data_IF_850193131697
#
_entry.id   IF_850193131697
#
_cell.length_a   1.000
_cell.length_b   1.000
_cell.length_c   1.000
_cell.angle_alpha   90.00
_cell.angle_beta   90.00
_cell.angle_gamma   90.00
#
_symmetry.space_group_name_H-M   'P 1'
#
loop_
_entity.id
_entity.type
_entity.pdbx_description
1 polymer ?
#
# COMPACT_ATOMS: atom_id res chain seq x y z
N UNK A 1 -27.22 42.66 -54.17
CA UNK A 1 -26.54 42.68 -53.58
C UNK A 1 -27.07 42.15 -52.57
N UNK A 2 -26.32 40.69 -52.44
CA UNK A 2 -27.01 39.72 -51.44
C UNK A 2 -26.08 39.37 -50.35
N UNK A 3 -26.45 39.92 -49.11
CA UNK A 3 -25.29 39.59 -48.13
C UNK A 3 -24.58 38.21 -47.71
N UNK A 4 -23.39 38.21 -47.66
CA UNK A 4 -22.98 36.69 -47.57
C UNK A 4 -22.61 36.91 -45.87
N UNK A 5 -23.14 36.25 -44.99
CA UNK A 5 -22.94 36.03 -43.70
C UNK A 5 -22.84 34.29 -43.27
N UNK A 6 -22.20 34.00 -43.38
CA UNK A 6 -22.64 32.39 -43.54
C UNK A 6 -21.04 31.74 -42.26
N UNK A 7 -20.18 33.03 -41.54
CA UNK A 7 -19.42 32.74 -40.90
C UNK A 7 -19.35 32.59 -39.57
N UNK A 8 -20.19 32.83 -38.64
CA UNK A 8 -21.05 32.71 -37.73
C UNK A 8 -20.75 31.47 -36.81
N UNK A 9 -22.07 30.95 -37.14
CA UNK A 9 -22.71 29.16 -36.90
C UNK A 9 -21.40 28.45 -37.53
N UNK A 10 -20.46 28.32 -38.22
CA UNK A 10 -19.39 27.37 -38.11
C UNK A 10 -18.12 27.65 -37.01
N UNK A 11 -17.92 28.72 -36.52
CA UNK A 11 -17.19 29.07 -35.54
C UNK A 11 -17.69 28.45 -34.04
N UNK A 12 -18.99 28.91 -33.53
CA UNK A 12 -19.83 28.46 -32.85
C UNK A 12 -19.75 26.67 -32.75
N UNK A 13 -19.98 25.73 -34.13
CA UNK A 13 -19.20 24.54 -34.01
C UNK A 13 -18.31 23.80 -33.67
N UNK A 14 -17.35 24.67 -34.06
CA UNK A 14 -15.98 24.21 -33.42
C UNK A 14 -15.40 24.19 -32.34
N UNK A 15 -16.44 25.17 -31.96
CA UNK A 15 -16.17 25.47 -30.06
C UNK A 15 -16.61 24.33 -29.63
N UNK A 16 -17.98 24.09 -29.77
CA UNK A 16 -18.41 22.87 -29.10
C UNK A 16 -17.62 21.42 -29.20
N UNK A 17 -17.29 21.30 -30.03
CA UNK A 17 -16.20 20.02 -31.01
C UNK A 17 -14.75 19.98 -30.41
N UNK A 18 -14.79 21.48 -29.51
CA UNK A 18 -13.28 21.08 -28.74
C UNK A 18 -13.57 20.80 -26.79
N UNK A 19 -15.10 21.46 -26.42
CA UNK A 19 -15.19 21.27 -25.18
C UNK A 19 -15.53 19.31 -25.15
N UNK A 20 -16.09 18.97 -26.13
CA UNK A 20 -16.69 17.41 -25.56
C UNK A 20 -15.09 16.34 -25.95
N UNK A 21 -14.16 17.13 -26.72
CA UNK A 21 -12.88 16.25 -25.65
C UNK A 21 -12.13 16.50 -24.88
N UNK A 22 -12.35 17.47 -24.35
CA UNK A 22 -11.80 17.92 -23.10
C UNK A 22 -12.09 16.95 -21.93
N UNK A 23 -13.29 16.69 -21.67
CA UNK A 23 -14.11 16.20 -20.51
C UNK A 23 -14.36 14.47 -20.48
N UNK A 24 -13.30 13.77 -21.40
CA UNK A 24 -13.17 12.73 -21.09
C UNK A 24 -11.22 12.20 -20.37
N UNK A 25 -11.08 13.16 -19.48
CA UNK A 25 -10.05 13.04 -18.93
C UNK A 25 -10.78 12.57 -17.72
N UNK A 26 -11.35 11.50 -17.83
CA UNK A 26 -12.18 10.35 -16.68
C UNK A 26 -10.55 10.44 -15.40
N UNK A 27 -10.46 11.36 -14.81
CA UNK A 27 -9.30 10.65 -13.66
C UNK A 27 -9.54 9.24 -13.14
N UNK A 28 -8.99 8.56 -14.04
CA UNK A 28 -8.86 7.12 -13.85
C UNK A 28 -7.93 7.21 -12.36
N UNK A 29 -8.73 7.26 -11.11
CA UNK A 29 -8.18 7.37 -10.29
C UNK A 29 -8.03 5.80 -9.67
N UNK A 30 -6.17 5.74 -10.08
CA UNK A 30 -6.05 4.20 -10.03
C UNK A 30 -5.72 3.90 -8.56
N UNK A 31 -6.65 3.41 -7.98
CA UNK A 31 -6.33 2.69 -6.66
C UNK A 31 -4.52 2.50 -6.23
N UNK A 32 -3.88 2.93 -5.28
CA UNK A 32 -2.51 2.86 -5.12
C UNK A 32 -2.26 1.60 -4.51
N UNK A 33 -1.12 1.13 -4.44
CA UNK A 33 -1.19 -0.37 -4.06
C UNK A 33 0.44 -0.42 -3.77
N UNK A 34 0.99 -0.60 -2.23
CA UNK A 34 2.19 -0.61 -1.95
C UNK A 34 2.16 -2.21 -1.59
N UNK A 35 3.37 -2.62 -1.32
CA UNK A 35 3.69 -4.54 -1.59
C UNK A 35 4.66 -4.56 -0.89
N UNK A 36 4.91 -5.06 -0.03
CA UNK A 36 6.91 -6.13 0.42
C UNK A 36 6.54 -7.95 0.21
N UNK A 37 7.11 -8.06 -0.14
CA UNK A 37 8.02 -9.61 -0.55
C UNK A 37 8.76 -9.64 0.65
N UNK A 38 8.47 -10.39 1.68
CA UNK A 38 9.65 -11.39 2.84
C UNK A 38 10.22 -12.90 1.62
N UNK A 39 11.18 -12.23 0.68
CA UNK A 39 11.96 -13.30 -0.11
C UNK A 39 13.03 -13.33 0.43
N UNK A 40 13.45 -14.29 1.77
CA UNK A 40 14.57 -14.15 2.46
C UNK A 40 15.88 -14.26 1.84
N UNK A 41 16.63 -13.03 2.19
CA UNK A 41 18.65 -13.53 1.68
C UNK A 41 18.70 -14.47 2.30
N UNK A 42 19.86 -14.59 2.33
CA UNK A 42 20.75 -15.57 3.51
C UNK A 42 21.26 -15.00 4.63
N UNK A 43 20.21 -15.60 5.89
CA UNK A 43 20.50 -14.90 7.18
C UNK A 43 19.17 -14.38 7.70
N UNK A 44 18.19 -14.19 6.99
CA UNK A 44 16.52 -14.09 7.01
C UNK A 44 15.94 -15.36 7.21
N UNK A 45 14.99 -15.58 7.62
CA UNK A 45 13.89 -16.66 8.24
C UNK A 45 12.86 -16.33 7.60
N UNK A 46 12.05 -15.32 8.13
CA UNK A 46 10.77 -14.84 7.41
C UNK A 46 10.39 -14.89 5.86
N UNK A 47 9.50 -15.29 5.44
CA UNK A 47 8.87 -15.73 4.34
C UNK A 47 7.71 -15.50 4.26
N UNK A 48 6.62 -14.57 3.40
CA UNK A 48 5.41 -13.90 3.37
C UNK A 48 5.28 -12.57 2.49
N UNK A 49 3.80 -11.57 2.57
CA UNK A 49 3.71 -10.62 1.94
C UNK A 49 2.74 -10.04 2.27
N UNK A 50 2.83 -8.84 2.15
CA UNK A 50 1.81 -7.36 3.01
C UNK A 50 1.44 -6.62 1.86
N UNK A 51 0.71 -6.24 1.71
CA UNK A 51 -0.16 -5.49 0.64
C UNK A 51 -0.83 -4.42 1.20
N UNK A 52 -0.90 -2.60 1.45
CA UNK A 52 -1.38 -1.79 1.56
C UNK A 52 -2.39 -1.76 0.38
N UNK A 53 -3.81 -1.31 0.22
CA UNK A 53 -4.00 -0.71 -0.63
C UNK A 53 -5.11 0.36 -0.55
N UNK A 54 -5.15 1.06 -1.34
CA UNK A 54 -6.24 2.45 -1.14
C UNK A 54 -8.02 1.86 -1.31
N UNK A 55 -8.73 2.22 -0.45
CA UNK A 55 -9.98 1.81 -0.61
C UNK A 55 -10.66 2.73 -1.13
N UNK A 56 -10.49 4.09 -0.68
CA UNK A 56 -11.26 5.27 -0.65
C UNK A 56 -10.01 6.12 -0.65
N UNK A 57 -10.41 7.63 -0.59
CA UNK A 57 -9.43 8.41 -0.64
C UNK A 57 -9.30 9.04 0.83
N UNK A 58 -9.63 8.00 1.88
CA UNK A 58 -9.20 8.40 3.45
C UNK A 58 -8.62 6.70 3.91
N UNK A 59 -9.15 5.34 3.39
CA UNK A 59 -9.13 4.38 3.84
C UNK A 59 -8.18 3.51 3.19
N UNK A 60 -7.34 2.73 4.06
CA UNK A 60 -6.20 1.88 3.24
C UNK A 60 -6.36 0.74 3.97
N UNK A 61 -6.67 -0.44 3.66
CA UNK A 61 -6.77 -2.04 3.84
C UNK A 61 -5.42 -2.20 3.77
N UNK A 62 -4.84 -2.93 4.67
CA UNK A 62 -3.64 -3.75 4.82
C UNK A 62 -3.95 -5.25 4.81
N UNK A 63 -3.60 -5.99 4.22
CA UNK A 63 -3.70 -7.25 4.42
C UNK A 63 -2.01 -7.89 3.98
N UNK A 64 -2.21 -9.00 4.89
CA UNK A 64 -0.87 -9.83 4.77
C UNK A 64 -0.95 -11.01 5.35
N UNK A 65 0.42 -12.06 5.32
CA UNK A 65 0.79 -13.34 5.76
C UNK A 65 1.98 -13.69 5.81
N UNK A 66 2.63 -14.05 6.93
CA UNK A 66 3.67 -14.82 7.04
C UNK A 66 3.77 -16.52 6.88
N UNK A 67 4.72 -17.32 5.99
CA UNK A 67 4.36 -18.09 5.69
C UNK A 67 5.48 -19.11 6.16
N UNK A 68 5.98 -18.63 6.26
CA UNK A 68 7.03 -19.28 7.49
C UNK A 68 8.44 -18.29 8.49
N UNK A 69 9.09 -18.91 9.14
CA UNK A 69 10.01 -18.60 9.95
C UNK A 69 9.59 -17.31 11.60
N UNK A 70 8.23 -18.40 11.67
CA UNK A 70 7.79 -18.50 13.32
C UNK A 70 7.91 -19.50 14.29
N UNK A 71 9.05 -19.77 14.57
CA UNK A 71 9.54 -20.80 15.55
C UNK A 71 8.83 -20.79 16.82
N UNK A 72 9.20 -19.30 17.40
CA UNK A 72 8.33 -19.11 18.83
C UNK A 72 6.72 -19.15 18.62
N UNK A 73 5.77 -19.81 19.31
CA UNK A 73 4.19 -19.80 19.32
C UNK A 73 3.76 -18.79 19.96
N UNK A 74 4.51 -17.78 20.95
CA UNK A 74 3.84 -16.87 21.58
C UNK A 74 4.14 -15.51 20.67
N UNK A 75 3.44 -14.78 20.00
CA UNK A 75 3.17 -13.67 19.24
C UNK A 75 4.13 -12.52 20.55
N UNK A 76 3.76 -13.03 21.27
CA UNK A 76 4.11 -11.71 22.59
C UNK A 76 5.69 -11.37 21.84
N UNK A 77 5.77 -12.32 21.87
CA UNK A 77 7.62 -12.55 21.41
C UNK A 77 8.21 -11.57 20.02
N UNK A 78 7.36 -11.45 19.67
CA UNK A 78 7.63 -11.02 17.89
C UNK A 78 7.05 -8.87 18.42
N UNK A 79 7.75 -8.05 16.94
CA UNK A 79 7.37 -7.32 16.97
C UNK A 79 7.56 -6.73 15.41
N UNK A 80 6.68 -5.64 15.00
CA UNK A 80 6.51 -5.36 13.78
C UNK A 80 6.52 -4.29 13.39
N UNK A 81 7.60 -3.52 12.76
CA UNK A 81 8.14 -2.31 12.84
C UNK A 81 8.44 -1.68 11.29
N UNK A 82 7.97 -0.49 10.75
CA UNK A 82 8.01 -0.01 9.75
C UNK A 82 9.32 1.13 10.08
N UNK A 83 10.55 0.89 9.40
CA UNK A 83 11.25 2.05 9.23
C UNK A 83 12.17 2.48 7.99
N UNK A 84 11.76 3.97 8.53
CA UNK A 84 12.60 4.67 7.46
C UNK A 84 14.13 4.34 6.78
N UNK A 85 14.64 4.94 5.75
CA UNK A 85 15.80 4.69 5.26
C UNK A 85 17.18 5.25 6.19
N UNK A 86 16.98 6.12 7.33
CA UNK A 86 17.41 6.46 7.85
C UNK A 86 17.80 5.39 8.86
N UNK A 87 16.62 4.35 9.35
CA UNK A 87 16.92 3.71 10.08
C UNK A 87 15.70 4.25 11.84
N UNK A 88 14.92 4.91 11.48
CA UNK A 88 14.12 5.98 12.54
C UNK A 88 12.70 4.95 12.31
N UNK A 89 12.05 4.14 13.28
CA UNK A 89 10.69 4.03 13.39
C UNK A 89 9.63 4.93 12.92
N UNK A 90 9.38 4.77 11.67
CA UNK A 90 8.24 5.40 11.13
C UNK A 90 7.12 5.09 12.36
N UNK A 91 6.37 3.62 11.91
CA UNK A 91 5.70 3.08 12.48
C UNK A 91 5.62 1.81 13.48
N UNK A 92 4.91 1.64 14.40
CA UNK A 92 5.33 0.15 15.03
C UNK A 92 4.02 -0.37 15.28
N UNK A 93 3.23 -1.32 14.15
CA UNK A 93 2.96 -2.23 14.42
C UNK A 93 2.33 -3.62 14.76
N UNK A 94 3.54 -3.05 15.86
CA UNK A 94 3.44 -5.11 16.93
C UNK A 94 2.47 -5.26 17.35
N UNK A 95 1.37 -4.11 18.15
CA UNK A 95 0.66 -4.27 18.73
C UNK A 95 -0.89 -4.98 17.59
N UNK A 96 -1.15 -3.97 16.84
CA UNK A 96 -2.07 -3.84 15.82
C UNK A 96 -2.06 -5.54 14.95
N UNK A 97 -0.82 -5.44 14.77
CA UNK A 97 -1.22 -7.22 14.11
C UNK A 97 -0.95 -8.63 15.30
N UNK A 98 -0.51 -8.32 16.34
CA UNK A 98 0.07 -9.26 17.50
C UNK A 98 -1.67 -9.62 17.88
N UNK A 99 -2.22 -8.68 17.44
CA UNK A 99 -4.04 -8.39 18.46
C UNK A 99 -4.71 -9.70 17.00
N UNK A 100 -4.79 -9.68 16.37
CA UNK A 100 -5.31 -9.95 15.19
C UNK A 100 -4.44 -11.02 14.52
N UNK A 101 -3.44 -11.74 14.56
CA UNK A 101 -2.78 -12.68 13.67
C UNK A 101 -2.56 -14.26 14.76
N UNK A 102 -2.51 -14.90 14.80
CA UNK A 102 -2.43 -16.48 15.22
C UNK A 102 -1.27 -16.96 14.40
N UNK A 103 0.17 -17.60 15.34
CA UNK A 103 1.09 -18.54 14.92
C UNK A 103 0.69 -19.94 14.58
N UNK A 104 0.93 -20.23 13.16
CA UNK A 104 0.54 -21.65 13.19
C UNK A 104 1.36 -21.69 12.39
N UNK A 105 2.55 -22.81 12.71
CA UNK A 105 3.50 -23.01 12.70
C UNK A 105 3.63 -23.70 11.08
N UNK A 106 4.63 -23.54 10.08
CA UNK A 106 5.55 -22.19 10.19
C UNK A 106 5.41 -21.19 10.26
N UNK A 107 4.05 -20.84 9.86
CA UNK A 107 4.24 -19.19 9.48
C UNK A 107 2.66 -18.59 10.52
N UNK A 108 1.94 -17.93 10.09
CA UNK A 108 0.93 -16.89 10.58
C UNK A 108 -0.61 -17.20 9.95
N UNK A 109 -1.80 -16.77 10.90
CA UNK A 109 -3.00 -16.98 9.79
C UNK A 109 -2.70 -15.54 8.95
N UNK A 110 -3.77 -15.34 8.37
CA UNK A 110 -4.03 -13.97 7.71
C UNK A 110 -4.22 -12.99 8.54
N UNK A 111 -3.52 -11.55 8.48
CA UNK A 111 -3.94 -10.38 8.88
C UNK A 111 -4.71 -9.85 8.27
N UNK A 112 -5.71 -8.94 8.68
CA UNK A 112 -6.26 -7.69 7.68
C UNK A 112 -6.66 -6.65 8.72
N UNK A 113 -7.04 -5.67 8.30
CA UNK A 113 -7.16 -4.05 8.70
C UNK A 113 -7.32 -2.85 7.85
N UNK A 114 -8.24 -2.31 7.97
CA UNK A 114 -8.73 -0.72 7.66
C UNK A 114 -8.50 0.10 9.10
N UNK A 115 -7.58 0.81 7.82
CA UNK A 115 -7.19 2.36 8.79
C UNK A 115 -7.74 3.39 7.93
N UNK A 116 -8.06 4.12 8.93
CA UNK A 116 -9.04 5.74 8.29
C UNK A 116 -8.34 6.62 8.66
N UNK A 117 -8.35 7.91 7.97
CA UNK A 117 -8.20 9.35 7.98
C UNK A 117 -6.58 9.46 7.14
N UNK A 118 -6.39 8.69 6.06
CA UNK A 118 -4.66 8.49 5.71
C UNK A 118 -3.82 7.73 6.16
N UNK A 119 -4.11 6.81 7.48
CA UNK A 119 -3.34 6.45 8.15
C UNK A 119 -2.81 5.06 7.59
N UNK A 120 -1.17 5.12 7.31
CA UNK A 120 -0.67 4.05 6.07
C UNK A 120 -1.66 4.29 4.93
N UNK A 121 -1.38 5.27 4.25
CA UNK A 121 -1.42 5.61 3.16
C UNK A 121 -0.53 4.50 2.10
N UNK A 122 -0.54 4.22 1.14
CA UNK A 122 0.20 3.41 0.19
C UNK A 122 1.39 4.43 -0.46
N UNK A 123 1.18 5.98 -0.48
CA UNK A 123 2.28 6.87 -0.70
C UNK A 123 3.39 6.90 0.31
N UNK A 124 2.72 6.64 1.80
CA UNK A 124 3.26 7.45 2.76
C UNK A 124 4.57 6.16 3.41
N UNK A 125 4.15 4.88 2.71
CA UNK A 125 4.54 3.78 3.31
C UNK A 125 5.74 3.12 2.29
N UNK A 126 5.45 3.19 1.01
CA UNK A 126 6.39 3.42 0.18
C UNK A 126 7.89 3.90 0.33
N UNK A 127 8.89 3.02 0.36
CA UNK A 127 10.39 3.42 0.62
C UNK A 127 10.63 3.12 1.86
N UNK A 128 9.61 2.87 2.86
CA UNK A 128 10.06 2.71 4.18
C UNK A 128 10.19 0.84 4.09
N UNK A 129 10.96 0.37 5.01
CA UNK A 129 11.77 -1.24 5.37
C UNK A 129 10.28 -2.03 6.60
N UNK A 130 9.84 -2.90 6.60
CA UNK A 130 9.24 -3.42 7.05
C UNK A 130 10.08 -4.83 8.18
N UNK A 131 10.13 -4.17 9.09
CA UNK A 131 11.44 -5.77 10.21
C UNK A 131 10.19 -6.24 10.57
N UNK A 132 10.30 -7.58 10.99
CA UNK A 132 10.23 -8.36 11.98
C UNK A 132 11.24 -9.02 12.91
N UNK A 133 11.07 -8.72 14.43
CA UNK A 133 12.10 -9.24 15.14
C UNK A 133 11.08 -10.39 16.14
N UNK A 134 12.21 -11.08 16.96
CA UNK A 134 11.62 -12.26 17.86
C UNK A 134 12.53 -11.98 18.88
N UNK A 135 12.25 -11.79 20.24
CA UNK A 135 13.03 -11.55 21.29
C UNK A 135 14.27 -10.55 20.92
N UNK A 136 14.00 -9.15 20.26
CA UNK A 136 15.02 -7.97 19.70
C UNK A 136 15.72 -8.23 18.46
N UNK A 137 16.03 -9.80 18.27
CA UNK A 137 16.24 -10.22 17.15
C UNK A 137 15.91 -10.18 15.87
N UNK A 138 16.35 -9.31 14.87
CA UNK A 138 15.48 -9.03 13.38
C UNK A 138 15.80 -10.51 13.04
N UNK A 139 14.99 -11.14 12.46
CA UNK A 139 14.50 -12.50 11.67
C UNK A 139 14.55 -12.35 10.12
N UNK A 140 13.76 -10.90 9.89
CA UNK A 140 13.36 -10.72 8.40
C UNK A 140 13.33 -9.25 8.22
N UNK A 141 13.51 -8.83 7.06
CA UNK A 141 12.62 -7.40 6.74
C UNK A 141 12.85 -7.53 5.06
N UNK A 142 11.69 -6.67 4.66
CA UNK A 142 11.12 -6.51 3.61
C UNK A 142 11.46 -4.72 2.96
N UNK A 143 11.52 -4.51 1.94
CA UNK A 143 11.20 -3.30 1.30
C UNK A 143 9.72 -3.44 0.69
N UNK A 144 9.13 -1.93 1.30
CA UNK A 144 8.02 -1.60 0.23
C UNK A 144 8.06 -1.09 -0.60
N UNK A 145 7.46 -1.41 -1.94
CA UNK A 145 7.51 -0.56 -2.97
C UNK A 145 5.74 -0.70 -3.50
N UNK A 146 6.09 0.30 -5.08
CA UNK A 146 4.82 0.63 -5.33
C UNK A 146 4.14 -0.95 -6.06
N UNK A 147 3.58 -1.04 -6.27
CA UNK A 147 2.52 -2.11 -6.80
C UNK A 147 2.11 -2.06 -8.43
#
# INVERSE_FOLDING_TARGET
>A
MMLKKPSLFIALFMICMTFLGLTQAIVLNKRQIAYCDFDPPPGDIVNGRFTWQELSNKETQVVGMFTSGFEDPDIKNYKFILKDSNGKTKYDLTKSISSKIQIIKPGTSPYEECFENDFMNPDDVIGLTFIVKCQDKEIGKALIKSG
#
